data_IF_998846287717
#
_entry.id   IF_998846287717
#
_cell.length_a   1.000
_cell.length_b   1.000
_cell.length_c   1.000
_cell.angle_alpha   90.00
_cell.angle_beta   90.00
_cell.angle_gamma   90.00
#
_symmetry.space_group_name_H-M   'P 1'
#
loop_
_entity.id
_entity.type
_entity.pdbx_description
1 polymer ?
#
# COMPACT_ATOMS: atom_id res chain seq x y z
N UNK A 1 29.67 -33.60 -36.42
CA UNK A 1 30.38 -32.06 -36.29
C UNK A 1 28.95 -31.76 -35.23
N UNK A 2 29.24 -31.16 -33.85
CA UNK A 2 28.76 -30.31 -33.21
C UNK A 2 29.51 -29.93 -31.96
N UNK A 3 30.44 -28.53 -32.09
CA UNK A 3 31.69 -28.52 -31.03
C UNK A 3 31.18 -28.97 -30.15
N UNK A 4 31.53 -29.11 -28.81
CA UNK A 4 31.41 -29.16 -27.41
C UNK A 4 32.25 -27.92 -26.83
N UNK A 5 31.64 -26.92 -26.80
CA UNK A 5 32.28 -25.63 -26.45
C UNK A 5 32.80 -25.37 -24.84
N UNK A 6 33.72 -25.90 -24.68
CA UNK A 6 34.43 -26.12 -23.28
C UNK A 6 34.98 -24.59 -22.80
N UNK A 7 34.47 -24.14 -22.17
CA UNK A 7 34.79 -22.60 -21.32
C UNK A 7 36.02 -22.57 -20.55
N UNK A 8 36.85 -22.09 -20.17
CA UNK A 8 37.85 -22.00 -19.44
C UNK A 8 37.46 -21.07 -18.06
N UNK A 9 37.39 -21.96 -17.23
CA UNK A 9 37.41 -20.90 -15.45
C UNK A 9 38.03 -22.52 -14.98
N UNK A 10 39.62 -22.33 -15.80
CA UNK A 10 40.85 -23.16 -15.02
C UNK A 10 41.89 -22.17 -14.30
N UNK A 11 41.69 -21.60 -13.98
CA UNK A 11 42.73 -20.40 -13.67
C UNK A 11 42.62 -19.67 -12.19
N UNK A 12 42.36 -20.31 -10.70
CA UNK A 12 42.83 -19.63 -9.63
C UNK A 12 42.01 -20.67 -8.40
N UNK A 13 42.50 -21.74 -8.19
CA UNK A 13 42.29 -22.86 -7.19
C UNK A 13 43.24 -23.06 -6.02
N UNK A 14 44.08 -21.64 -6.16
CA UNK A 14 45.57 -22.34 -5.21
C UNK A 14 44.78 -21.49 -3.75
N UNK A 15 45.08 -22.26 -2.67
CA UNK A 15 44.81 -21.52 -1.53
C UNK A 15 43.36 -21.31 -0.97
N UNK A 16 42.25 -21.73 -0.57
CA UNK A 16 41.52 -21.93 0.75
C UNK A 16 40.72 -22.62 0.82
N UNK A 17 40.35 -23.97 0.85
CA UNK A 17 39.52 -25.25 0.98
C UNK A 17 40.16 -26.16 1.70
N UNK A 18 40.39 -25.80 2.58
CA UNK A 18 40.73 -27.05 3.96
C UNK A 18 39.66 -27.39 4.56
N UNK A 19 39.22 -28.59 4.12
CA UNK A 19 37.87 -29.34 5.04
C UNK A 19 38.85 -29.47 6.15
N UNK A 20 37.49 -29.12 7.23
CA UNK A 20 38.50 -29.55 8.92
C UNK A 20 38.52 -31.06 8.79
N UNK A 21 39.48 -31.47 9.65
CA UNK A 21 40.30 -32.85 9.62
C UNK A 21 38.66 -33.78 10.52
N UNK A 22 38.06 -34.62 10.00
CA UNK A 22 37.23 -35.35 10.83
C UNK A 22 36.47 -36.42 9.20
N UNK A 23 36.56 -37.71 10.40
CA UNK A 23 36.14 -38.91 9.81
C UNK A 23 35.02 -39.02 8.59
N UNK A 24 34.48 -37.97 8.87
CA UNK A 24 33.18 -37.49 8.10
C UNK A 24 33.13 -37.91 6.32
N UNK A 25 32.33 -38.35 5.60
CA UNK A 25 32.27 -38.52 4.03
C UNK A 25 32.12 -36.71 3.91
N UNK A 26 33.29 -35.94 3.44
CA UNK A 26 33.36 -34.68 3.44
C UNK A 26 33.02 -34.24 2.37
N UNK A 27 30.90 -33.88 2.33
CA UNK A 27 30.53 -33.42 1.26
C UNK A 27 30.71 -31.61 1.73
N UNK A 28 30.93 -31.08 0.65
CA UNK A 28 31.10 -29.68 0.88
C UNK A 28 29.46 -29.16 -0.42
N UNK A 29 28.74 -28.46 0.50
CA UNK A 29 27.53 -28.08 -0.50
C UNK A 29 27.49 -26.08 -0.01
N UNK A 30 28.28 -25.52 -0.64
CA UNK A 30 28.15 -24.49 0.15
C UNK A 30 28.05 -23.18 -1.68
N UNK A 31 27.03 -22.13 -1.30
CA UNK A 31 26.26 -21.11 -1.84
C UNK A 31 27.00 -19.71 -1.68
N UNK A 32 28.23 -19.67 -2.48
CA UNK A 32 28.87 -18.20 -2.00
C UNK A 32 29.48 -17.19 -3.06
N UNK A 33 28.52 -15.70 -2.43
CA UNK A 33 28.90 -14.22 -3.52
C UNK A 33 30.57 -15.09 -4.37
N UNK A 34 30.90 -14.79 -5.12
CA UNK A 34 31.96 -14.95 -6.11
C UNK A 34 32.28 -14.18 -7.31
N UNK A 35 33.29 -13.02 -7.36
CA UNK A 35 33.75 -12.35 -8.05
C UNK A 35 34.19 -12.36 -9.42
N UNK A 36 33.89 -12.84 -10.58
CA UNK A 36 33.95 -12.92 -11.55
C UNK A 36 35.58 -12.13 -12.36
N UNK A 37 35.84 -12.85 -13.45
CA UNK A 37 37.10 -11.89 -13.72
C UNK A 37 36.76 -10.77 -14.53
N UNK A 38 35.77 -10.66 -15.31
CA UNK A 38 34.87 -9.51 -15.75
C UNK A 38 34.82 -8.57 -14.35
N UNK A 39 35.02 -8.95 -13.20
CA UNK A 39 34.50 -7.88 -12.19
C UNK A 39 32.97 -7.88 -11.75
N UNK A 40 32.22 -8.66 -12.15
CA UNK A 40 30.73 -9.64 -11.61
C UNK A 40 31.01 -10.14 -10.73
N UNK A 41 29.65 -9.59 -10.02
CA UNK A 41 29.17 -10.77 -8.60
C UNK A 41 28.25 -11.70 -9.08
N UNK A 42 28.31 -12.91 -9.08
CA UNK A 42 28.21 -14.02 -8.96
C UNK A 42 27.50 -15.03 -8.27
N UNK A 43 26.76 -15.62 -7.96
CA UNK A 43 26.38 -16.71 -6.64
C UNK A 43 26.77 -18.32 -7.22
N UNK A 44 27.65 -19.06 -6.88
CA UNK A 44 27.94 -19.77 -6.87
C UNK A 44 27.73 -20.92 -5.78
N UNK A 45 27.09 -22.62 -6.60
CA UNK A 45 26.68 -22.89 -5.97
C UNK A 45 28.21 -23.90 -6.16
N UNK A 46 28.64 -24.28 -4.98
CA UNK A 46 30.27 -24.74 -5.05
C UNK A 46 29.60 -26.89 -4.53
N UNK A 47 29.76 -27.70 -4.94
CA UNK A 47 29.83 -29.09 -4.67
C UNK A 47 30.87 -29.46 -4.77
N UNK A 48 31.00 -30.55 -3.95
CA UNK A 48 32.49 -31.41 -3.67
C UNK A 48 32.71 -32.66 -2.81
N UNK A 49 32.82 -33.72 -3.22
CA UNK A 49 33.56 -35.13 -2.40
C UNK A 49 34.87 -35.13 -2.67
N UNK A 50 35.63 -35.25 -1.78
CA UNK A 50 36.91 -36.33 -1.13
C UNK A 50 36.28 -37.80 -2.07
N UNK A 51 37.61 -37.88 -3.01
CA UNK A 51 37.43 -39.09 -3.96
C UNK A 51 38.59 -40.10 -3.49
N UNK A 52 39.61 -39.42 -3.25
CA UNK A 52 41.01 -40.45 -2.49
C UNK A 52 41.34 -39.80 -1.31
N UNK A 53 41.77 -41.04 0.02
CA UNK A 53 42.59 -40.16 0.59
C UNK A 53 43.71 -41.15 1.02
N UNK A 54 44.64 -40.79 1.69
CA UNK A 54 46.20 -41.17 2.08
C UNK A 54 45.36 -41.96 2.72
N UNK A 55 46.95 -42.75 3.68
CA UNK A 55 47.15 -43.96 4.47
C UNK A 55 46.52 -43.70 6.23
N UNK A 56 46.69 -41.89 6.10
CA UNK A 56 46.64 -41.48 7.27
C UNK A 56 45.42 -40.89 7.29
N UNK A 57 44.18 -40.81 6.36
CA UNK A 57 42.71 -40.32 6.30
C UNK A 57 42.51 -39.03 5.71
N UNK A 58 43.85 -38.59 5.44
CA UNK A 58 44.21 -37.03 4.92
C UNK A 58 43.03 -36.80 3.01
N UNK A 59 42.43 -36.17 2.84
CA UNK A 59 41.90 -35.77 1.43
C UNK A 59 43.02 -35.79 0.50
N UNK A 60 43.14 -36.63 -0.55
CA UNK A 60 44.23 -36.29 -1.49
C UNK A 60 43.70 -35.85 -2.85
N UNK A 61 42.37 -36.18 -3.21
CA UNK A 61 41.64 -35.68 -4.43
C UNK A 61 40.08 -35.16 -3.82
N UNK A 62 39.91 -34.56 -4.01
CA UNK A 62 38.48 -33.33 -4.54
C UNK A 62 38.12 -33.64 -5.76
N UNK A 63 37.04 -34.31 -6.01
CA UNK A 63 36.20 -33.99 -7.22
C UNK A 63 35.00 -33.09 -6.90
N UNK A 64 34.40 -31.84 -7.52
CA UNK A 64 33.41 -31.46 -7.00
C UNK A 64 32.86 -29.94 -8.67
N UNK A 65 32.02 -29.56 -8.86
CA UNK A 65 31.44 -28.48 -9.53
C UNK A 65 31.32 -27.38 -9.29
N UNK A 66 31.20 -26.65 -9.98
CA UNK A 66 31.15 -24.77 -9.84
C UNK A 66 29.25 -24.93 -10.73
N UNK A 67 28.18 -24.47 -9.99
CA UNK A 67 27.33 -24.16 -10.82
C UNK A 67 27.37 -22.73 -10.48
N UNK A 68 27.10 -21.50 -11.56
CA UNK A 68 26.51 -20.04 -11.54
C UNK A 68 24.86 -20.52 -10.91
N UNK A 69 24.41 -19.98 -10.10
CA UNK A 69 22.84 -20.01 -9.73
C UNK A 69 22.54 -18.13 -9.37
N UNK A 70 23.07 -17.46 -9.55
CA UNK A 70 23.08 -15.94 -9.76
C UNK A 70 21.58 -15.75 -10.23
N UNK A 71 20.70 -15.94 -11.53
CA UNK A 71 19.16 -15.61 -12.00
C UNK A 71 18.38 -16.44 -10.77
N UNK A 72 18.86 -17.95 -10.30
CA UNK A 72 17.82 -18.21 -9.52
C UNK A 72 17.74 -17.32 -7.87
N UNK A 73 18.98 -16.99 -7.15
CA UNK A 73 19.22 -16.54 -6.51
C UNK A 73 18.50 -14.80 -6.25
N UNK A 74 18.69 -14.50 -7.07
CA UNK A 74 17.74 -12.69 -7.78
C UNK A 74 16.74 -13.06 -7.43
N UNK A 75 16.28 -14.03 -8.78
CA UNK A 75 14.88 -14.67 -8.15
C UNK A 75 14.04 -15.00 -6.98
N UNK A 76 14.94 -15.51 -6.46
CA UNK A 76 14.86 -16.05 -5.02
C UNK A 76 14.56 -14.53 -3.87
N UNK A 77 15.51 -14.04 -4.04
CA UNK A 77 15.92 -12.05 -3.64
C UNK A 77 14.25 -11.42 -3.52
N UNK A 78 14.10 -11.55 -5.06
CA UNK A 78 12.68 -10.89 -5.23
C UNK A 78 11.98 -10.95 -5.11
N UNK A 79 11.53 -12.36 -5.23
CA UNK A 79 10.49 -13.08 -3.99
C UNK A 79 9.88 -13.14 -2.80
N UNK A 80 11.03 -13.05 -2.35
CA UNK A 80 11.04 -12.86 -0.60
C UNK A 80 10.89 -11.16 -0.07
N UNK A 81 11.27 -10.50 -1.09
CA UNK A 81 11.25 -8.60 -1.00
C UNK A 81 9.89 -8.79 -1.70
N UNK A 82 8.98 -9.36 -2.76
CA UNK A 82 7.92 -9.26 -2.55
C UNK A 82 6.84 -9.57 -1.96
N UNK A 83 7.31 -10.88 -1.18
CA UNK A 83 6.29 -11.40 0.00
C UNK A 83 6.80 -10.79 1.30
N UNK A 84 7.41 -9.68 1.62
CA UNK A 84 8.20 -8.95 2.50
C UNK A 84 6.88 -7.93 2.38
N UNK A 85 6.90 -7.60 1.15
CA UNK A 85 6.26 -6.23 0.91
C UNK A 85 4.76 -6.07 1.36
N UNK A 86 4.33 -7.45 0.76
CA UNK A 86 2.55 -7.66 0.74
C UNK A 86 2.53 -7.51 2.51
N UNK A 87 3.53 -8.78 2.92
CA UNK A 87 2.92 -8.44 4.54
C UNK A 87 3.57 -7.23 5.74
N UNK A 88 3.85 -6.35 4.93
CA UNK A 88 3.59 -5.52 5.41
C UNK A 88 2.43 -4.60 5.38
N UNK A 89 2.27 -4.37 3.64
CA UNK A 89 1.11 -3.82 3.40
C UNK A 89 -0.37 -4.75 4.08
N UNK A 90 -0.14 -6.01 4.00
CA UNK A 90 -1.35 -6.23 4.81
C UNK A 90 -1.48 -6.14 5.94
N UNK A 91 -0.24 -5.67 7.06
CA UNK A 91 -0.73 -5.04 8.20
C UNK A 91 -1.22 -4.20 8.58
N UNK A 92 -0.57 -3.35 7.61
CA UNK A 92 -1.42 -1.86 7.55
C UNK A 92 -2.68 -1.88 7.21
N UNK A 93 -3.05 -2.50 6.28
CA UNK A 93 -4.25 -2.70 5.98
C UNK A 93 -5.44 -3.34 6.79
N UNK A 94 -4.94 -4.20 7.53
CA UNK A 94 -5.39 -4.99 8.42
C UNK A 94 -5.45 -4.21 9.93
N UNK A 95 -4.35 -3.46 10.04
CA UNK A 95 -4.60 -3.00 11.34
C UNK A 95 -5.52 -1.53 11.11
N UNK A 96 -5.52 -1.03 10.07
CA UNK A 96 -6.70 0.06 9.73
C UNK A 96 -8.02 -0.58 9.44
N UNK A 97 -8.51 -1.80 8.98
CA UNK A 97 -9.85 -2.43 9.40
C UNK A 97 -10.15 -3.03 10.41
N UNK A 98 -9.31 -3.63 11.28
CA UNK A 98 -9.69 -4.29 12.33
C UNK A 98 -9.82 -3.71 13.78
N UNK A 99 -9.48 -2.37 13.32
CA UNK A 99 -9.57 -1.60 15.00
C UNK A 99 -10.50 0.04 14.55
N UNK A 100 -10.91 -0.29 13.36
CA UNK A 100 -11.64 1.11 12.85
C UNK A 100 -13.16 0.76 12.41
N UNK A 101 -14.42 0.91 13.12
CA UNK A 101 -15.33 1.03 12.42
C UNK A 101 -15.92 2.14 11.87
N UNK A 102 -16.85 2.04 10.26
CA UNK A 102 -17.05 3.44 9.64
C UNK A 102 -15.96 4.44 9.02
N UNK A 103 -16.49 5.40 9.34
CA UNK A 103 -15.55 6.97 9.52
C UNK A 103 -14.63 7.00 9.62
N UNK A 104 -14.01 6.51 10.47
CA UNK A 104 -12.28 6.31 11.36
C UNK A 104 -11.67 5.72 10.35
N UNK A 105 -11.73 4.72 9.38
CA UNK A 105 -10.84 3.87 8.51
C UNK A 105 -10.37 4.97 7.69
N UNK A 106 -11.00 6.34 7.29
CA UNK A 106 -10.14 6.92 6.74
C UNK A 106 -8.68 8.08 6.97
N UNK A 107 -9.29 8.28 8.62
CA UNK A 107 -8.41 9.09 9.11
C UNK A 107 -7.41 8.13 9.97
N UNK A 108 -7.30 6.66 9.44
CA UNK A 108 -6.47 6.04 10.26
C UNK A 108 -5.39 5.82 9.24
N UNK A 109 -6.30 5.42 8.07
CA UNK A 109 -4.99 5.57 6.68
C UNK A 109 -4.63 6.76 5.84
N UNK A 110 -5.11 7.90 6.66
CA UNK A 110 -4.26 9.22 6.55
C UNK A 110 -3.05 8.90 7.25
N UNK A 111 -3.34 8.97 9.03
CA UNK A 111 -1.86 8.69 9.31
C UNK A 111 -0.98 7.87 9.40
N UNK A 112 -1.34 6.49 9.19
CA UNK A 112 -0.32 5.08 8.69
C UNK A 112 0.43 5.84 7.37
N UNK A 113 -0.15 6.18 6.30
CA UNK A 113 0.13 6.76 5.34
C UNK A 113 1.26 8.04 5.46
N UNK A 114 0.77 8.83 6.14
CA UNK A 114 1.84 10.35 6.22
C UNK A 114 2.76 9.35 6.93
N UNK A 115 2.84 8.99 8.24
CA UNK A 115 3.91 8.69 9.02
C UNK A 115 4.94 7.25 8.12
N UNK A 116 4.58 6.63 7.38
CA UNK A 116 4.46 6.21 6.82
C UNK A 116 5.88 6.28 5.50
N UNK A 117 5.40 7.10 4.97
CA UNK A 117 5.92 8.27 4.31
C UNK A 117 6.99 9.19 4.35
N UNK A 118 6.78 9.68 6.07
CA UNK A 118 7.18 10.52 6.24
C UNK A 118 7.04 12.56 5.83
N UNK A 119 5.85 11.89 5.13
CA UNK A 119 5.66 13.42 4.36
C UNK A 119 5.03 14.39 5.53
N UNK A 120 4.56 15.82 4.86
CA UNK A 120 4.44 16.63 6.06
C UNK A 120 2.59 16.38 5.63
N UNK A 121 2.34 15.70 4.60
CA UNK A 121 0.07 15.90 4.77
C UNK A 121 0.24 14.37 4.24
N UNK A 122 -1.05 14.07 4.54
CA UNK A 122 -1.67 12.99 3.67
C UNK A 122 -3.14 13.33 3.64
N UNK A 123 -3.70 13.46 2.49
CA UNK A 123 -4.82 13.91 2.65
C UNK A 123 -5.68 13.00 1.65
N UNK A 124 -6.87 12.09 1.96
CA UNK A 124 -7.88 11.33 1.27
C UNK A 124 -9.20 12.20 0.88
N UNK A 125 -9.20 11.91 -0.54
CA UNK A 125 -10.00 12.66 -0.89
C UNK A 125 -11.41 11.43 -1.50
N UNK A 126 -12.47 11.60 -0.85
CA UNK A 126 -13.85 10.60 -1.75
C UNK A 126 -14.03 11.25 -2.92
N UNK A 127 -15.00 10.40 -4.15
CA UNK A 127 -15.08 11.38 -5.10
C UNK A 127 -16.78 10.63 -4.83
N UNK A 128 -17.53 12.13 -4.68
CA UNK A 128 -19.33 12.01 -4.52
C UNK A 128 -19.64 11.85 -6.26
N UNK A 129 -20.20 10.71 -6.85
CA UNK A 129 -21.09 10.38 -8.18
C UNK A 129 -21.56 11.39 -8.57
N UNK A 130 -22.59 12.04 -7.82
CA UNK A 130 -24.04 13.32 -8.64
C UNK A 130 -23.22 14.32 -8.84
N UNK A 131 -21.95 14.91 -8.18
CA UNK A 131 -21.25 15.87 -8.57
C UNK A 131 -20.10 16.35 -9.11
N UNK A 132 -19.71 14.98 -9.47
CA UNK A 132 -18.39 14.58 -9.66
C UNK A 132 -17.60 15.25 -8.89
N UNK A 133 -17.29 16.06 -7.79
CA UNK A 133 -16.18 16.23 -7.18
C UNK A 133 -15.74 15.51 -6.32
N UNK A 134 -14.23 15.92 -5.74
CA UNK A 134 -13.46 15.41 -5.06
C UNK A 134 -13.52 16.10 -3.66
N UNK A 135 -13.63 15.69 -2.29
CA UNK A 135 -13.55 16.30 -1.43
C UNK A 135 -13.15 15.69 0.04
N UNK A 136 -11.87 16.19 0.49
CA UNK A 136 -10.81 15.63 1.00
C UNK A 136 -12.03 15.45 2.41
N UNK A 137 -12.01 13.95 3.13
CA UNK A 137 -12.53 13.61 4.32
C UNK A 137 -11.73 13.62 5.30
N UNK A 138 -10.81 13.01 4.97
CA UNK A 138 -9.55 12.51 5.99
C UNK A 138 -8.00 13.48 6.17
N UNK A 139 -7.37 13.44 6.95
CA UNK A 139 -6.24 14.08 6.79
C UNK A 139 -5.00 13.81 7.60
N UNK A 140 -4.02 13.60 7.66
CA UNK A 140 -2.75 13.46 8.40
C UNK A 140 -1.99 14.52 8.02
N UNK A 141 -1.66 15.14 9.30
CA UNK A 141 -0.56 16.63 9.38
C UNK A 141 0.45 16.84 10.64
N UNK A 142 1.47 17.38 9.90
CA UNK A 142 3.06 17.47 10.69
C UNK A 142 2.62 19.15 11.17
N UNK A 143 3.16 19.63 12.99
CA UNK A 143 2.62 20.73 12.58
C UNK A 143 3.04 21.60 12.00
N UNK A 144 2.70 23.09 11.79
CA UNK A 144 2.74 24.09 10.97
C UNK A 144 2.15 24.14 9.53
N UNK A 145 1.35 23.44 9.15
CA UNK A 145 0.48 23.16 8.15
C UNK A 145 -1.06 24.00 7.94
N UNK A 146 -1.72 24.41 7.29
CA UNK A 146 -3.09 24.47 6.96
C UNK A 146 -3.58 23.83 6.70
N UNK A 147 -4.47 23.10 7.48
CA UNK A 147 -5.88 21.88 7.49
C UNK A 147 -6.22 22.38 5.89
N UNK A 148 -6.39 20.85 4.82
CA UNK A 148 -7.52 20.97 3.84
C UNK A 148 -8.84 19.86 3.77
N UNK A 149 -9.10 19.45 5.16
CA UNK A 149 -9.98 18.62 5.29
C UNK A 149 -11.53 19.66 5.01
N UNK A 150 -12.56 18.97 4.33
CA UNK A 150 -13.36 19.52 3.66
C UNK A 150 -13.32 20.26 2.46
N UNK A 151 -12.05 20.50 1.98
CA UNK A 151 -12.13 21.08 0.88
C UNK A 151 -12.21 20.27 0.04
N UNK A 152 -12.73 20.91 -1.31
CA UNK A 152 -12.60 19.52 -2.65
C UNK A 152 -12.63 20.30 -3.73
N UNK A 153 -12.58 19.52 -5.15
CA UNK A 153 -12.95 20.45 -6.14
C UNK A 153 -13.03 19.70 -6.88
N UNK A 154 -14.21 20.30 -8.16
CA UNK A 154 -14.73 19.43 -9.24
C UNK A 154 -13.56 18.94 -10.10
N UNK A 155 -14.06 17.08 -10.08
CA UNK A 155 -13.16 16.46 -11.10
C UNK A 155 -12.98 17.02 -12.59
N UNK A 156 -14.37 17.64 -13.12
CA UNK A 156 -14.09 17.50 -14.71
C UNK A 156 -13.58 18.80 -15.29
N UNK A 157 -13.48 20.00 -13.95
CA UNK A 157 -13.02 21.45 -14.02
C UNK A 157 -10.97 21.12 -13.88
N UNK A 158 -10.79 19.92 -13.53
CA UNK A 158 -9.11 19.73 -13.29
C UNK A 158 -8.80 18.42 -14.04
N UNK A 159 -7.84 19.03 -15.59
CA UNK A 159 -7.30 17.90 -16.11
C UNK A 159 -6.59 16.55 -15.66
N UNK A 160 -5.96 17.51 -14.69
CA UNK A 160 -5.21 16.34 -13.61
C UNK A 160 -6.07 15.11 -12.87
N UNK A 161 -6.92 15.87 -12.37
CA UNK A 161 -7.85 14.86 -11.43
C UNK A 161 -8.40 13.95 -12.53
N UNK A 162 -8.72 14.28 -13.76
CA UNK A 162 -9.44 13.47 -14.82
C UNK A 162 -8.15 12.21 -15.09
N UNK A 163 -7.04 12.31 -15.11
CA UNK A 163 -6.15 11.77 -15.94
C UNK A 163 -5.56 10.85 -15.01
N UNK A 164 -5.67 11.08 -13.30
CA UNK A 164 -5.38 10.74 -12.44
C UNK A 164 -6.02 9.43 -11.82
N UNK A 165 -7.71 9.67 -12.20
CA UNK A 165 -8.64 9.21 -12.08
C UNK A 165 -8.86 8.01 -13.33
N UNK A 166 -8.81 8.31 -14.56
CA UNK A 166 -8.74 7.52 -15.57
C UNK A 166 -7.16 6.59 -15.55
N UNK A 167 -6.06 6.98 -15.23
CA UNK A 167 -5.08 5.96 -15.43
C UNK A 167 -4.77 5.48 -13.88
N UNK A 168 -4.30 4.01 -13.76
CA UNK A 168 -4.03 3.63 -12.87
C UNK A 168 -2.25 4.13 -12.06
N UNK A 169 -1.60 5.00 -12.73
CA UNK A 169 -0.51 5.64 -12.48
C UNK A 169 -0.05 6.76 -11.60
N UNK A 170 0.60 6.79 -10.39
CA UNK A 170 1.65 7.39 -9.57
C UNK A 170 1.81 8.95 -10.08
N UNK A 171 1.15 10.08 -9.83
CA UNK A 171 1.86 10.96 -10.48
C UNK A 171 2.37 11.66 -9.47
N UNK A 172 3.70 12.57 -9.16
CA UNK A 172 4.63 12.70 -8.29
C UNK A 172 5.19 14.32 -8.94
N UNK A 173 5.58 15.55 -8.46
CA UNK A 173 5.94 16.39 -9.08
C UNK A 173 6.51 17.00 -7.43
N UNK A 174 7.86 16.97 -8.24
CA UNK A 174 9.09 17.78 -6.87
C UNK A 174 9.13 19.09 -7.03
N UNK A 175 9.01 20.16 -7.18
CA UNK A 175 8.66 21.57 -7.53
C UNK A 175 7.40 22.07 -7.70
N UNK A 176 6.13 22.29 -6.75
CA UNK A 176 5.12 22.67 -7.43
C UNK A 176 5.32 24.08 -7.76
N UNK A 177 5.99 24.91 -7.54
CA UNK A 177 5.57 26.40 -8.06
C UNK A 177 6.38 26.45 -9.61
N UNK A 178 6.91 25.46 -9.86
CA UNK A 178 7.23 25.26 -11.03
C UNK A 178 6.74 24.37 -12.31
N UNK A 179 5.84 24.10 -11.71
CA UNK A 179 4.90 23.00 -12.73
C UNK A 179 4.05 23.73 -13.19
N UNK A 180 3.36 23.13 -14.53
CA UNK A 180 2.31 23.64 -14.72
C UNK A 180 1.74 22.97 -15.26
N UNK A 181 1.65 21.68 -14.82
CA UNK A 181 0.37 20.64 -15.07
C UNK A 181 -0.73 20.47 -14.29
N UNK A 182 -0.85 21.48 -12.82
CA UNK A 182 -1.88 21.14 -12.08
C UNK A 182 -2.97 22.00 -12.43
N UNK A 183 -2.79 22.93 -13.14
CA UNK A 183 -4.03 24.11 -13.59
C UNK A 183 -3.96 24.33 -12.32
N UNK A 184 -5.60 24.68 -11.62
CA UNK A 184 -6.10 25.56 -10.74
C UNK A 184 -5.63 24.76 -9.21
N UNK A 185 -5.09 23.56 -9.71
CA UNK A 185 -5.03 22.67 -8.34
C UNK A 185 -4.11 22.89 -7.92
N UNK A 186 -3.01 23.68 -8.62
CA UNK A 186 -1.58 24.36 -8.19
C UNK A 186 -1.73 25.52 -7.06
N UNK A 187 -2.88 26.02 -6.94
CA UNK A 187 -3.00 27.23 -6.25
C UNK A 187 -3.47 26.95 -5.13
N UNK A 188 -4.37 25.95 -4.64
CA UNK A 188 -4.75 25.13 -3.57
C UNK A 188 -3.65 24.70 -3.18
N UNK A 189 -2.76 23.86 -3.90
CA UNK A 189 -1.87 23.07 -3.16
C UNK A 189 -0.76 24.38 -2.78
N UNK A 190 -0.12 25.24 -3.56
CA UNK A 190 0.58 26.36 -2.66
C UNK A 190 -0.09 27.14 -1.68
N UNK A 191 -1.36 27.29 -1.46
CA UNK A 191 -2.15 27.59 -0.61
C UNK A 191 -2.14 26.83 0.56
N UNK A 192 -1.95 25.80 0.47
CA UNK A 192 -1.65 24.84 1.41
C UNK A 192 -0.26 24.45 1.99
N UNK A 193 0.68 25.43 1.48
CA UNK A 193 1.84 25.53 1.93
C UNK A 193 3.04 23.92 0.92
N UNK A 194 2.35 23.34 -0.16
CA UNK A 194 2.85 22.00 -0.67
C UNK A 194 3.97 22.57 -1.22
N UNK A 195 5.45 22.12 -0.94
CA UNK A 195 6.48 22.26 -2.39
C UNK A 195 6.61 21.00 -3.02
N UNK A 196 5.79 19.96 -3.23
CA UNK A 196 5.97 18.65 -3.49
C UNK A 196 5.03 18.39 -3.51
N UNK A 197 4.64 17.38 -3.98
CA UNK A 197 3.41 16.56 -3.95
C UNK A 197 3.62 15.29 -4.76
N UNK A 198 2.33 14.01 -4.15
CA UNK A 198 2.78 12.72 -4.49
C UNK A 198 1.11 12.42 -4.57
N UNK A 199 0.25 12.03 -5.52
CA UNK A 199 -0.97 11.67 -5.40
C UNK A 199 -1.27 10.50 -6.39
N UNK A 200 -2.51 9.51 -5.58
CA UNK A 200 -3.04 8.07 -6.54
C UNK A 200 -4.19 8.01 -6.43
N UNK A 201 -4.88 7.41 -7.50
CA UNK A 201 -6.55 6.98 -7.44
C UNK A 201 -6.49 5.85 -5.94
N UNK A 202 -7.32 5.52 -5.40
CA UNK A 202 -8.42 4.65 -5.09
C UNK A 202 -9.06 3.66 -5.62
N UNK A 203 -9.37 2.82 -5.62
CA UNK A 203 -10.47 1.73 -6.63
C UNK A 203 -10.76 0.60 -6.03
N UNK A 204 -12.18 0.62 -5.80
CA UNK A 204 -12.99 -1.02 -5.73
C UNK A 204 -13.07 -1.04 -7.02
N UNK A 205 -12.61 -2.65 -7.80
CA UNK A 205 -13.41 -3.65 -9.04
C UNK A 205 -12.79 -3.18 -10.54
N UNK A 206 -11.82 -1.82 -10.03
CA UNK A 206 -11.74 -0.99 -11.34
C UNK A 206 -12.16 0.56 -11.45
N UNK A 207 -13.10 0.61 -10.79
CA UNK A 207 -14.09 1.83 -10.38
C UNK A 207 -13.16 2.78 -9.11
N UNK A 208 -12.70 4.18 -9.93
CA UNK A 208 -12.11 5.48 -9.13
C UNK A 208 -12.54 5.52 -7.96
N UNK A 209 -12.63 5.43 -6.96
CA UNK A 209 -13.43 5.57 -5.71
C UNK A 209 -13.35 7.47 -4.56
N UNK A 210 -11.86 7.44 -5.35
CA UNK A 210 -11.48 8.81 -4.15
C UNK A 210 -9.43 9.05 -4.92
N UNK A 211 -8.93 9.71 -4.00
CA UNK A 211 -7.73 9.88 -4.32
C UNK A 211 -6.85 10.00 -2.58
N UNK A 212 -5.88 9.51 -3.01
CA UNK A 212 -5.02 9.39 -1.74
C UNK A 212 -3.74 11.08 -2.48
N UNK A 213 -3.41 11.85 -1.66
CA UNK A 213 -2.43 13.05 -1.91
C UNK A 213 -1.09 12.73 -0.74
N UNK A 214 -0.23 12.82 -1.04
CA UNK A 214 0.97 13.06 0.00
C UNK A 214 1.34 14.11 -0.59
N UNK A 215 1.58 15.60 0.77
CA UNK A 215 2.60 16.47 0.46
C UNK A 215 3.56 16.80 1.24
N UNK A 216 4.68 17.66 0.77
CA UNK A 216 6.21 18.00 1.21
C UNK A 216 5.85 19.48 1.55
N UNK A 217 5.93 19.88 2.97
CA UNK A 217 5.89 21.56 2.66
C UNK A 217 7.48 22.10 3.29
N UNK A 218 8.53 21.39 3.73
CA UNK A 218 9.32 21.93 4.18
C UNK A 218 10.47 22.15 3.38
N UNK A 219 10.43 21.00 2.24
CA UNK A 219 11.57 20.80 1.41
C UNK A 219 10.87 20.63 0.30
N UNK A 220 11.59 20.70 -1.46
CA UNK A 220 11.46 19.94 -2.24
C UNK A 220 11.90 18.42 -2.16
N UNK A 221 11.04 17.94 -2.39
CA UNK A 221 11.18 16.14 -2.25
C UNK A 221 10.97 15.45 -3.70
N UNK A 222 11.84 14.92 -4.05
CA UNK A 222 12.06 13.65 -5.29
C UNK A 222 11.52 12.44 -5.07
N UNK A 223 10.45 12.22 -4.78
CA UNK A 223 9.45 10.90 -5.29
C UNK A 223 10.71 10.20 -5.75
N UNK A 224 10.86 8.70 -4.87
CA UNK A 224 11.71 7.41 -5.55
C UNK A 224 10.89 6.27 -5.89
N UNK A 225 10.96 5.58 -7.07
CA UNK A 225 9.86 4.89 -7.97
C UNK A 225 9.38 3.64 -7.06
N UNK A 226 10.06 3.38 -5.63
CA UNK A 226 9.59 2.53 -4.32
C UNK A 226 8.46 3.03 -3.84
N UNK A 227 8.83 4.60 -3.23
CA UNK A 227 7.87 5.16 -2.84
C UNK A 227 6.57 5.31 -3.76
N UNK A 228 6.53 5.40 -4.64
CA UNK A 228 5.38 5.35 -5.92
C UNK A 228 4.63 4.07 -6.05
N UNK A 229 5.65 3.37 -6.05
CA UNK A 229 5.12 1.61 -6.23
C UNK A 229 4.44 1.32 -4.53
N UNK A 230 4.71 1.83 -3.76
CA UNK A 230 4.62 1.76 -2.54
C UNK A 230 3.04 2.71 -2.70
N UNK A 231 2.80 3.72 -2.69
CA UNK A 231 1.60 4.30 -2.60
C UNK A 231 0.65 4.05 -3.31
N UNK A 232 0.91 3.23 -4.68
CA UNK A 232 0.01 2.66 -5.80
C UNK A 232 -0.48 1.53 -4.74
N UNK A 233 0.00 0.37 -4.62
CA UNK A 233 -0.47 -0.71 -3.87
C UNK A 233 -1.09 -0.41 -2.49
N UNK A 234 -0.65 -0.02 -1.86
CA UNK A 234 -1.41 0.59 -0.71
C UNK A 234 -3.05 1.28 -0.99
N UNK A 235 -2.85 2.47 -2.31
CA UNK A 235 -4.19 2.74 -2.54
C UNK A 235 -5.38 1.46 -3.30
N UNK A 236 -4.79 0.75 -3.97
CA UNK A 236 -5.40 -0.31 -4.09
C UNK A 236 -6.23 -0.68 -3.79
N UNK A 237 -5.30 -1.26 -2.41
CA UNK A 237 -6.02 -1.84 -1.03
C UNK A 237 -6.94 -1.86 -0.39
N UNK A 238 -6.72 -0.04 -0.26
CA UNK A 238 -7.56 0.64 0.78
C UNK A 238 -9.02 1.31 0.00
N UNK A 239 -8.80 1.49 -1.20
CA UNK A 239 -9.87 1.76 -2.17
C UNK A 239 -11.12 0.83 -2.44
N UNK A 240 -11.09 -0.59 -2.35
CA UNK A 240 -12.24 -1.45 -1.79
C UNK A 240 -12.84 -1.29 0.26
N UNK A 241 -11.66 -1.05 0.70
CA UNK A 241 -12.29 -0.55 2.19
C UNK A 241 -13.13 0.86 2.35
N UNK A 242 -12.60 1.60 1.44
CA UNK A 242 -13.21 2.84 0.71
C UNK A 242 -14.39 2.70 0.69
N UNK A 243 -14.90 1.95 -0.47
CA UNK A 243 -16.11 1.43 -0.63
C UNK A 243 -17.20 0.98 -0.21
N UNK A 244 -16.35 -0.05 0.57
CA UNK A 244 -17.15 -0.37 1.56
C UNK A 244 -17.86 0.55 3.19
N UNK A 245 -16.95 1.41 3.41
CA UNK A 245 -17.03 2.12 4.71
C UNK A 245 -18.30 3.24 4.42
N UNK A 246 -18.13 3.85 2.97
CA UNK A 246 -18.98 4.82 2.28
C UNK A 246 -20.93 4.44 2.05
N UNK A 247 -20.77 2.96 1.90
CA UNK A 247 -21.52 2.32 1.56
C UNK A 247 -22.63 2.37 2.68
N UNK A 248 -21.66 1.36 4.01
CA UNK A 248 -22.06 1.56 5.50
C UNK A 248 -23.02 2.86 5.86
N UNK A 249 -21.69 3.68 5.47
CA UNK A 249 -22.12 5.00 6.07
C UNK A 249 -23.59 6.18 5.39
N UNK A 250 -23.52 5.06 4.16
CA UNK A 250 -24.60 6.12 3.48
C UNK A 250 -26.19 5.25 3.67
N UNK A 251 -26.21 3.82 3.97
CA UNK A 251 -27.18 3.34 4.97
C UNK A 251 -27.22 3.47 6.13
N UNK A 252 -26.84 4.28 7.13
CA UNK A 252 -27.07 4.35 8.32
C UNK A 252 -27.85 5.71 8.12
N UNK A 253 -26.92 7.02 7.39
CA UNK A 253 -27.84 8.42 6.70
C UNK A 253 -29.70 7.62 6.20
N UNK A 254 -29.45 6.73 5.59
CA UNK A 254 -30.70 6.77 5.17
C UNK A 254 -32.05 6.29 6.20
N UNK A 255 -31.36 5.36 7.15
CA UNK A 255 -32.37 4.91 8.07
C UNK A 255 -32.37 5.92 9.59
N UNK A 256 -31.36 6.46 9.44
CA UNK A 256 -31.31 7.99 10.27
C UNK A 256 -32.26 8.88 9.85
N UNK A 257 -32.66 9.17 8.82
CA UNK A 257 -33.24 10.09 7.92
C UNK A 257 -35.00 9.09 8.05
N UNK A 258 -35.06 8.09 8.22
CA UNK A 258 -36.43 7.52 8.00
C UNK A 258 -37.03 7.31 9.52
N UNK A 259 -36.24 6.91 9.99
CA UNK A 259 -36.50 6.69 11.45
C UNK A 259 -37.03 8.30 12.09
N UNK A 260 -36.36 9.26 12.04
CA UNK A 260 -36.96 10.51 12.31
C UNK A 260 -38.54 10.98 11.63
N UNK A 261 -38.56 10.57 10.45
CA UNK A 261 -39.89 10.74 9.50
C UNK A 261 -40.74 10.27 10.71
N UNK A 262 -40.52 9.10 11.36
CA UNK A 262 -41.75 8.20 11.99
C UNK A 262 -41.55 8.67 13.13
N UNK A 263 -42.44 10.13 13.72
CA UNK A 263 -42.50 10.83 14.90
C UNK A 263 -43.56 9.78 16.05
N UNK A 264 -43.44 10.08 16.85
CA UNK A 264 -43.99 9.78 17.69
C UNK A 264 -45.51 9.44 17.62
N UNK A 265 -46.47 8.19 17.90
CA UNK A 265 -47.31 7.47 17.76
C UNK A 265 -48.35 8.87 18.17
N UNK A 266 -49.60 9.17 17.72
CA UNK A 266 -50.34 10.35 18.56
C UNK A 266 -50.93 9.33 19.31
N UNK A 267 -50.83 10.27 20.45
CA UNK A 267 -51.50 9.66 21.43
C UNK A 267 -53.02 9.40 21.15
N UNK A 268 -53.74 8.23 22.15
CA UNK A 268 -55.20 8.20 21.76
C UNK A 268 -55.72 9.55 22.23
N UNK A 269 -56.61 9.71 21.36
CA UNK A 269 -57.20 10.88 21.88
C UNK A 269 -58.38 10.62 23.12
N UNK A 270 -58.18 10.82 24.37
CA UNK A 270 -58.86 10.64 25.48
C UNK A 270 -59.80 11.97 25.59
N UNK A 271 -60.78 11.86 24.44
CA UNK A 271 -62.44 12.75 24.38
C UNK A 271 -63.16 11.53 24.89
N UNK A 272 -63.71 11.87 26.00
CA UNK A 272 -64.38 10.98 27.01
C UNK A 272 -65.70 11.21 25.86
N UNK A 273 -66.12 10.01 25.60
CA UNK A 273 -67.75 9.86 24.96
C UNK A 273 -68.50 10.11 26.41
N UNK A 274 -69.51 10.60 26.70
CA UNK A 274 -70.62 10.97 27.43
C UNK A 274 -71.53 10.06 27.15
N UNK A 275 -71.99 9.06 27.75
CA UNK A 275 -72.73 8.37 27.84
C UNK A 275 -74.50 9.18 27.37
N UNK A 276 -74.99 9.47 26.44
CA UNK A 276 -76.37 9.75 26.00
C UNK A 276 -77.57 8.54 25.92
N UNK A 277 -77.31 8.03 26.93
CA UNK A 277 -78.46 6.79 27.28
C UNK A 277 -79.72 7.45 28.34
N UNK A 278 -80.94 6.87 28.48
CA UNK A 278 -82.10 7.61 28.76
C UNK A 278 -81.76 7.29 30.68
N UNK A 279 -82.08 8.38 31.65
CA UNK A 279 -82.60 8.18 32.92
C UNK A 279 -83.87 6.86 32.87
N UNK A 280 -83.27 5.96 33.87
CA UNK A 280 -84.45 5.05 34.48
C UNK A 280 -84.12 5.07 36.07
N UNK A 281 -85.35 5.71 36.20
CA UNK A 281 -85.54 6.05 37.96
C UNK A 281 -85.45 4.39 38.16
N UNK A 282 -85.44 3.41 39.18
CA UNK A 282 -85.36 2.87 40.72
C UNK A 282 -85.18 3.09 41.76
N UNK A 283 -86.14 3.46 42.64
CA UNK A 283 -86.11 3.70 43.66
C UNK A 283 -86.16 2.29 44.63
N UNK A 284 -85.10 1.67 45.32
CA UNK A 284 -85.55 1.20 47.02
C UNK A 284 -84.00 0.51 47.43
#
# INVERSE_FOLDING_TARGET
>A
MVGAGASPLSGAVGQSLLCPPGRGQGHLDRRIPHRHGDGTWRWVRQQGKVVARDRRGQPLRLAGTLSDITDRKTAQLELQRQYQRELLLGKIVREIREKSPGEQIFLRAAIAIGETFGASRCAIYTRDEPQLTATCVAEFLTDQYPSVLGTGFPVAENPFAVSLLTTDRVLAVTNLSKSTELGAWQAQLLAARAQSFMAVRTSDKGRPTGLVVLDQGNYHRQWTESEKSLLQEVASHLGIAFAQADLLAREQQQNNRSSKKIGPWPRPNSRRMRPTGPKVNFWR
#
